data_IF_315322145968
#
_entry.id   IF_315322145968
#
_cell.length_a   1.000
_cell.length_b   1.000
_cell.length_c   1.000
_cell.angle_alpha   90.00
_cell.angle_beta   90.00
_cell.angle_gamma   90.00
#
_symmetry.space_group_name_H-M   'P 1'
#
loop_
_entity.id
_entity.type
_entity.pdbx_description
1 polymer ?
#
# COMPACT_ATOMS: atom_id res chain seq x y z
N UNK A 1 -7.88 -8.87 -11.48
CA UNK A 1 -9.21 -9.11 -10.53
C UNK A 1 -8.48 -7.25 -9.70
N UNK A 2 -9.19 -6.13 -9.76
CA UNK A 2 -8.93 -4.81 -9.19
C UNK A 2 -9.74 -4.66 -7.94
N UNK A 3 -9.08 -4.72 -7.01
CA UNK A 3 -9.50 -4.65 -5.51
C UNK A 3 -9.86 -2.92 -5.65
N UNK A 4 -11.06 -2.63 -5.09
CA UNK A 4 -11.56 -1.69 -4.57
C UNK A 4 -11.01 -0.65 -4.00
N UNK A 5 -10.17 0.19 -4.20
CA UNK A 5 -8.77 0.90 -3.57
C UNK A 5 -8.83 2.64 -3.99
N UNK A 6 -9.14 3.20 -3.19
CA UNK A 6 -9.06 4.71 -3.17
C UNK A 6 -7.11 4.94 -2.88
N UNK A 7 -8.05 6.04 -2.18
CA UNK A 7 -6.63 6.50 -1.48
C UNK A 7 -5.17 5.93 -1.32
N UNK A 8 -4.23 5.97 -1.58
CA UNK A 8 -3.31 4.76 -1.29
C UNK A 8 -2.03 5.53 -0.10
N UNK A 9 -2.12 5.06 0.63
CA UNK A 9 -1.22 5.20 2.00
C UNK A 9 0.56 4.52 1.26
N UNK A 10 1.54 4.71 0.96
CA UNK A 10 2.52 4.02 0.87
C UNK A 10 3.99 4.40 2.04
N UNK A 11 4.07 2.87 2.38
CA UNK A 11 5.38 2.87 3.77
C UNK A 11 6.52 2.29 2.67
N UNK A 12 7.49 2.79 2.87
CA UNK A 12 8.75 1.81 2.35
C UNK A 12 9.94 1.70 3.19
N UNK A 13 10.50 0.65 3.56
CA UNK A 13 11.45 0.55 4.49
C UNK A 13 12.29 -0.95 3.41
N UNK A 14 14.19 0.01 3.17
CA UNK A 14 14.90 -1.15 3.32
C UNK A 14 15.10 -1.91 1.69
N UNK A 15 14.02 -1.17 0.56
CA UNK A 15 13.71 -1.14 -0.75
C UNK A 15 14.19 -0.10 -1.42
N UNK A 16 14.88 0.00 -2.20
CA UNK A 16 15.31 0.90 -3.35
C UNK A 16 14.09 1.25 -4.34
N UNK A 17 13.01 2.04 -3.76
CA UNK A 17 11.93 2.49 -4.33
C UNK A 17 11.59 3.84 -3.71
N UNK A 18 11.40 4.33 -4.74
CA UNK A 18 10.75 6.31 -4.58
C UNK A 18 9.27 6.58 -4.72
N UNK A 19 8.43 6.41 -3.75
CA UNK A 19 7.21 6.53 -3.54
C UNK A 19 6.30 7.46 -3.93
N UNK A 20 7.24 8.52 -4.79
CA UNK A 20 6.26 9.50 -5.61
C UNK A 20 6.01 9.05 -7.02
N UNK A 21 7.30 8.06 -7.45
CA UNK A 21 6.74 7.19 -8.93
C UNK A 21 5.60 6.15 -8.59
N UNK A 22 5.52 5.69 -7.57
CA UNK A 22 4.67 4.54 -7.70
C UNK A 22 3.37 5.14 -7.22
N UNK A 23 3.18 6.80 -6.51
CA UNK A 23 1.96 7.18 -6.76
C UNK A 23 1.33 7.79 -7.88
N UNK A 24 2.59 8.28 -8.71
CA UNK A 24 2.23 8.46 -10.18
C UNK A 24 1.83 7.35 -11.44
N UNK A 25 2.35 6.29 -10.60
CA UNK A 25 1.50 5.38 -11.84
C UNK A 25 0.56 4.14 -11.15
N UNK A 26 0.10 4.14 -10.15
CA UNK A 26 -0.56 3.09 -9.32
C UNK A 26 -2.01 4.01 -9.63
N UNK A 27 -2.17 5.17 -9.46
CA UNK A 27 -3.57 5.95 -9.40
C UNK A 27 -4.64 4.88 -9.57
N UNK A 28 -4.76 4.22 -8.40
CA UNK A 28 -6.27 3.39 -7.98
C UNK A 28 -6.99 4.38 -8.38
N UNK A 29 -8.18 3.88 -8.34
CA UNK A 29 -9.74 5.01 -9.20
C UNK A 29 -11.25 4.42 -8.18
N UNK A 30 -10.61 3.00 -6.96
CA UNK A 30 -11.87 2.64 -5.99
C UNK A 30 -12.25 3.60 -5.31
N UNK A 31 -13.18 3.66 -3.93
CA UNK A 31 -13.55 4.95 -2.61
C UNK A 31 -12.45 3.98 -1.80
N UNK A 32 -12.08 3.15 -1.38
CA UNK A 32 -11.92 2.44 -0.35
C UNK A 32 -9.89 2.56 0.22
N UNK A 33 -9.91 3.03 1.35
CA UNK A 33 -8.33 3.90 1.98
C UNK A 33 -7.75 2.40 1.88
N UNK A 34 -6.49 2.41 1.50
CA UNK A 34 -5.46 1.36 1.92
C UNK A 34 -4.12 1.83 2.38
N UNK A 35 -3.72 0.83 2.43
CA UNK A 35 -1.65 1.14 2.80
C UNK A 35 -0.84 -0.23 2.44
N UNK A 36 -0.38 0.36 0.93
CA UNK A 36 0.95 -0.18 0.48
C UNK A 36 2.01 0.20 1.35
N UNK A 37 2.14 -1.54 1.90
CA UNK A 37 3.63 -1.43 3.14
C UNK A 37 4.59 -2.25 1.80
N UNK A 38 5.69 -1.88 1.66
CA UNK A 38 7.25 -1.97 0.63
C UNK A 38 7.90 -2.44 1.75
N UNK A 39 8.57 -3.08 1.83
CA UNK A 39 9.71 -3.76 2.81
C UNK A 39 10.49 -5.16 1.83
N UNK A 40 12.26 -4.71 2.35
CA UNK A 40 12.43 -5.95 2.06
C UNK A 40 12.42 -7.40 3.01
N UNK A 41 12.06 -8.36 2.60
CA UNK A 41 11.79 -9.70 2.90
C UNK A 41 13.12 -10.41 2.69
N UNK A 42 13.16 -11.61 3.64
CA UNK A 42 13.88 -12.49 3.63
C UNK A 42 14.96 -13.31 2.23
N UNK A 43 13.60 -13.39 0.90
CA UNK A 43 14.78 -14.09 0.02
C UNK A 43 14.07 -12.65 -1.09
N UNK A 44 13.51 -11.48 -0.85
CA UNK A 44 13.22 -10.29 -2.42
C UNK A 44 12.73 -9.16 -1.41
N UNK A 45 12.29 -8.33 -1.96
CA UNK A 45 11.01 -7.57 -2.04
C UNK A 45 9.77 -7.47 -2.00
N UNK A 46 9.25 -7.47 -1.24
CA UNK A 46 7.67 -7.48 -0.86
C UNK A 46 6.70 -6.58 -0.58
N UNK A 47 5.89 -6.74 -0.84
CA UNK A 47 4.46 -5.79 -1.42
C UNK A 47 3.21 -6.34 -1.02
N UNK A 48 2.28 -5.74 0.23
CA UNK A 48 1.24 -5.97 1.11
C UNK A 48 0.79 -4.96 0.80
N UNK A 49 -0.80 -5.18 0.25
CA UNK A 49 -2.09 -3.77 0.54
C UNK A 49 -2.95 -4.47 1.74
N UNK A 50 -2.80 -3.36 2.91
CA UNK A 50 -3.29 -3.48 4.13
C UNK A 50 -4.81 -2.21 3.95
N UNK A 51 -5.88 -2.86 4.69
CA UNK A 51 -6.81 -2.66 5.24
C UNK A 51 -6.71 -2.04 6.85
N UNK A 52 -6.85 -1.03 7.29
CA UNK A 52 -7.09 -0.04 8.62
C UNK A 52 -7.86 -0.55 9.24
N UNK A 53 -7.97 -1.34 10.09
CA UNK A 53 -8.89 -2.23 10.87
C UNK A 53 -9.29 -1.11 12.11
N UNK A 54 -10.46 -0.54 12.58
CA UNK A 54 -11.01 -0.04 13.23
C UNK A 54 -10.94 -0.87 14.62
N UNK A 55 -11.06 -0.62 15.58
CA UNK A 55 -11.61 -1.93 16.75
C UNK A 55 -13.18 -0.89 17.32
N UNK A 56 -13.31 -1.76 16.78
CA UNK A 56 -15.42 -1.62 17.50
C UNK A 56 -15.13 -1.68 18.91
N UNK A 57 -14.68 -0.57 20.01
CA UNK A 57 -14.73 -1.21 21.51
C UNK A 57 -15.50 0.54 21.34
N UNK A 58 -16.36 0.93 21.46
CA UNK A 58 -17.44 1.56 21.77
C UNK A 58 -18.87 1.36 22.20
#
# INVERSE_FOLDING_TARGET
>A
RDADLGSLEIKVRGVDVDPADLRKRLRPTGERPATLLLFRGPKRAQAIVARRIVSSSD
#
